data_IF_585098502745
#
_entry.id   IF_585098502745
#
_cell.length_a   1.000
_cell.length_b   1.000
_cell.length_c   1.000
_cell.angle_alpha   90.00
_cell.angle_beta   90.00
_cell.angle_gamma   90.00
#
_symmetry.space_group_name_H-M   'P 1'
#
loop_
_entity.id
_entity.type
_entity.pdbx_description
1 polymer ?
#
# COMPACT_ATOMS: atom_id res chain seq x y z
N UNK A 1 0.09 -20.50 13.99
CA UNK A 1 -0.06 -18.95 13.29
C UNK A 1 -0.65 -18.02 13.68
N UNK A 2 -0.04 -16.54 14.07
CA UNK A 2 -0.96 -15.66 14.50
C UNK A 2 -1.69 -14.56 13.12
N UNK A 3 -2.93 -14.18 13.32
CA UNK A 3 -3.75 -13.54 12.75
C UNK A 3 -2.97 -12.89 11.70
N UNK A 4 -2.15 -11.82 12.06
CA UNK A 4 -1.62 -10.73 10.76
C UNK A 4 -0.91 -11.67 9.93
N UNK A 5 0.24 -13.08 10.21
CA UNK A 5 0.43 -13.80 9.66
C UNK A 5 -0.55 -14.65 8.26
N UNK A 6 -1.61 -15.01 8.80
CA UNK A 6 -3.31 -15.63 8.31
C UNK A 6 -3.36 -14.62 7.28
N UNK A 7 -3.63 -13.71 7.93
CA UNK A 7 -3.94 -12.69 6.47
C UNK A 7 -2.79 -12.30 5.80
N UNK A 8 -1.73 -11.98 5.53
CA UNK A 8 -0.61 -12.39 4.71
C UNK A 8 -0.80 -13.32 3.80
N UNK A 9 -1.09 -14.95 4.14
CA UNK A 9 -1.26 -15.60 3.34
C UNK A 9 -2.50 -15.55 2.62
N UNK A 10 -3.08 -15.53 3.15
CA UNK A 10 -4.71 -15.50 2.43
C UNK A 10 -4.81 -14.38 1.17
N UNK A 11 -4.17 -12.47 1.74
CA UNK A 11 -3.87 -12.47 0.58
C UNK A 11 -2.96 -12.54 -0.66
N UNK A 12 -1.88 -13.03 -0.46
CA UNK A 12 -0.91 -13.76 -1.07
C UNK A 12 -1.79 -14.92 -2.22
N UNK A 13 -2.23 -15.90 -1.34
CA UNK A 13 -2.95 -16.90 -2.31
C UNK A 13 -4.03 -16.63 -2.96
N UNK A 14 -4.44 -15.33 -2.50
CA UNK A 14 -5.41 -14.75 -3.72
C UNK A 14 -5.66 -13.76 -4.91
N UNK A 15 -4.26 -13.02 -4.77
CA UNK A 15 -3.24 -12.68 -5.97
C UNK A 15 -2.77 -13.63 -6.54
N UNK A 16 -2.36 -14.38 -5.96
CA UNK A 16 -2.02 -15.48 -6.80
C UNK A 16 -2.69 -16.56 -7.65
N UNK A 17 -4.02 -16.45 -7.05
CA UNK A 17 -4.86 -17.12 -7.80
C UNK A 17 -5.40 -15.85 -9.03
N UNK A 18 -5.51 -14.43 -9.07
CA UNK A 18 -6.05 -13.51 -9.39
C UNK A 18 -4.58 -13.36 -10.22
N UNK A 19 -3.26 -13.29 -10.60
CA UNK A 19 -2.69 -13.11 -11.16
C UNK A 19 -1.51 -14.44 -11.83
N UNK A 20 -2.67 -15.18 -11.97
CA UNK A 20 -2.12 -16.32 -12.67
C UNK A 20 -0.59 -16.41 -13.79
N UNK A 21 0.69 -17.12 -13.55
CA UNK A 21 1.60 -17.06 -14.69
C UNK A 21 2.90 -17.10 -13.87
N UNK A 22 3.97 -17.05 -14.30
CA UNK A 22 5.20 -16.52 -13.83
C UNK A 22 5.44 -15.80 -13.70
N UNK A 23 7.08 -15.28 -12.97
CA UNK A 23 7.87 -13.97 -13.42
C UNK A 23 7.87 -13.53 -14.73
N UNK A 24 8.03 -14.14 -15.67
CA UNK A 24 8.39 -13.43 -17.28
C UNK A 24 7.01 -12.99 -17.61
N UNK A 25 6.32 -12.97 -17.17
CA UNK A 25 4.82 -12.75 -17.06
C UNK A 25 4.43 -11.16 -17.29
N UNK A 26 5.12 -9.72 -18.03
CA UNK A 26 4.71 -8.40 -18.39
C UNK A 26 3.39 -7.81 -17.37
N UNK A 27 2.63 -8.82 -17.99
CA UNK A 27 0.96 -8.33 -17.49
C UNK A 27 0.71 -8.54 -16.00
N UNK A 28 1.78 -9.28 -15.29
CA UNK A 28 1.84 -9.73 -13.79
C UNK A 28 2.60 -8.87 -12.84
N UNK A 29 1.34 -7.93 -12.01
CA UNK A 29 1.68 -6.56 -11.31
C UNK A 29 3.07 -6.69 -10.10
N UNK A 30 3.48 -5.54 -10.07
CA UNK A 30 4.86 -5.51 -8.83
C UNK A 30 4.07 -5.12 -7.87
N UNK A 31 4.45 -5.42 -6.63
CA UNK A 31 4.20 -5.20 -5.39
C UNK A 31 4.88 -4.55 -4.55
N UNK A 32 4.96 -3.54 -3.83
CA UNK A 32 5.55 -2.99 -2.61
C UNK A 32 5.22 -3.39 -1.63
N UNK A 33 5.77 -4.09 -0.85
CA UNK A 33 5.38 -4.17 0.67
C UNK A 33 6.39 -4.38 1.91
N UNK A 34 5.38 -4.20 2.49
CA UNK A 34 6.09 -3.98 4.33
C UNK A 34 6.66 -5.14 4.75
N UNK A 35 5.81 -6.72 4.24
CA UNK A 35 6.20 -7.93 4.92
C UNK A 35 6.39 -8.41 3.84
N UNK A 36 8.21 -8.25 4.06
CA UNK A 36 8.61 -8.77 2.25
C UNK A 36 8.71 -10.48 2.91
N UNK A 37 8.09 -11.03 3.65
CA UNK A 37 8.39 -12.57 3.63
C UNK A 37 6.65 -13.19 3.28
N UNK A 38 5.91 -13.32 3.86
CA UNK A 38 4.26 -14.42 3.71
C UNK A 38 3.93 -13.65 2.60
N UNK A 39 3.76 -12.56 1.99
CA UNK A 39 2.94 -12.11 0.83
C UNK A 39 3.48 -12.16 -0.26
N UNK A 40 4.77 -11.80 -0.76
CA UNK A 40 5.36 -12.24 -1.92
C UNK A 40 5.91 -13.91 -2.14
N UNK A 41 5.95 -14.71 -1.14
CA UNK A 41 5.72 -16.03 -0.86
C UNK A 41 5.16 -16.66 -1.32
N UNK A 42 3.45 -16.40 -1.17
CA UNK A 42 2.25 -17.03 -1.48
C UNK A 42 1.72 -16.44 -3.02
N UNK A 43 2.19 -15.27 -3.24
CA UNK A 43 1.70 -14.50 -3.90
C UNK A 43 2.76 -14.56 -5.61
N UNK A 44 3.88 -15.60 -5.22
CA UNK A 44 4.94 -15.57 -6.23
C UNK A 44 4.67 -14.28 -7.32
N UNK A 45 4.49 -13.35 -6.71
CA UNK A 45 4.49 -12.20 -7.76
C UNK A 45 5.84 -10.99 -7.61
N UNK A 46 6.53 -10.33 -8.52
CA UNK A 46 7.39 -9.07 -8.05
C UNK A 46 7.71 -8.29 -6.94
N UNK A 47 8.05 -7.63 -6.11
CA UNK A 47 7.87 -7.20 -4.95
C UNK A 47 8.93 -6.53 -4.54
N UNK A 48 9.32 -5.13 -4.08
CA UNK A 48 9.52 -4.49 -3.75
C UNK A 48 9.83 -4.64 -2.16
N UNK A 49 10.32 -4.64 -1.63
CA UNK A 49 10.56 -4.42 0.20
C UNK A 49 10.56 -3.16 0.83
N UNK A 50 9.67 -2.17 1.12
CA UNK A 50 10.00 -1.16 1.15
C UNK A 50 10.74 -0.85 2.54
N UNK A 51 10.89 -1.61 3.25
CA UNK A 51 11.99 -1.68 4.56
C UNK A 51 13.14 -1.94 4.55
N UNK A 52 13.35 -2.48 3.07
CA UNK A 52 14.74 -2.29 2.92
C UNK A 52 15.75 -3.59 3.65
N UNK A 53 14.83 -4.50 3.65
CA UNK A 53 15.05 -6.19 4.93
C UNK A 53 16.08 -6.80 3.39
N UNK A 54 15.28 -6.81 2.08
CA UNK A 54 15.57 -7.47 0.79
C UNK A 54 16.13 -6.60 -0.31
N UNK A 55 15.30 -4.96 -0.08
CA UNK A 55 15.94 -4.55 -1.23
C UNK A 55 17.24 -3.46 -1.10
N UNK A 56 18.20 -3.62 -2.21
CA UNK A 56 19.48 -3.14 -1.41
C UNK A 56 19.19 -1.29 -1.96
N UNK A 57 18.80 -1.03 -2.70
CA UNK A 57 18.30 0.22 -3.12
C UNK A 57 18.09 1.10 -1.55
N UNK A 58 16.98 0.19 -1.19
CA UNK A 58 15.42 1.01 -0.43
C UNK A 58 17.18 0.61 1.20
N UNK A 59 17.42 -0.40 1.25
CA UNK A 59 18.43 -0.33 2.79
C UNK A 59 19.67 1.14 2.31
N UNK A 60 20.21 1.43 1.08
CA UNK A 60 20.61 2.72 0.98
C UNK A 60 20.48 3.79 0.71
N UNK A 61 19.47 4.19 0.39
CA UNK A 61 18.58 5.47 -0.06
C UNK A 61 17.62 5.66 0.85
N UNK A 62 16.70 4.81 1.70
CA UNK A 62 15.33 4.99 2.62
C UNK A 62 15.44 5.79 2.90
N UNK A 63 13.94 6.40 3.07
CA UNK A 63 13.74 7.83 3.81
C UNK A 63 13.70 7.20 5.47
N UNK A 64 14.19 8.09 6.59
CA UNK A 64 14.24 7.81 7.69
C UNK A 64 12.95 8.85 8.13
N UNK A 65 12.48 7.46 9.30
CA UNK A 65 11.44 8.42 10.21
C UNK A 65 12.55 9.02 11.50
N UNK A 66 11.30 10.25 12.19
CA UNK A 66 12.04 10.94 13.20
C UNK A 66 11.81 9.99 14.47
N UNK A 67 11.02 9.24 14.22
CA UNK A 67 11.22 8.44 15.79
C UNK A 67 11.87 6.90 15.27
N UNK A 68 12.37 6.38 16.11
CA UNK A 68 13.25 5.18 16.49
C UNK A 68 11.99 3.96 16.70
N UNK A 69 11.50 3.48 15.49
CA UNK A 69 10.69 2.19 15.57
C UNK A 69 12.30 0.77 15.31
N UNK A 70 12.36 -0.07 16.18
CA UNK A 70 13.04 -1.46 15.85
C UNK A 70 12.36 -1.84 14.36
N UNK A 71 13.07 -2.20 13.56
CA UNK A 71 12.85 -2.46 11.94
C UNK A 71 11.66 -1.99 10.89
N UNK A 72 11.26 -1.23 11.83
CA UNK A 72 10.14 0.13 11.01
C UNK A 72 11.06 1.33 10.97
N UNK A 73 12.41 1.54 10.84
CA UNK A 73 13.35 3.12 10.91
C UNK A 73 13.41 3.87 9.19
N UNK A 74 13.04 3.00 8.19
CA UNK A 74 12.87 3.06 7.00
C UNK A 74 12.10 3.03 5.83
N UNK A 75 11.97 3.61 5.01
CA UNK A 75 10.63 2.96 3.99
C UNK A 75 11.71 3.50 2.73
N UNK A 76 11.19 2.95 1.73
CA UNK A 76 11.21 3.15 0.17
C UNK A 76 10.54 4.84 -0.19
N UNK A 77 11.86 5.34 -1.18
CA UNK A 77 10.98 6.98 -1.39
C UNK A 77 9.90 6.44 -2.63
N UNK A 78 8.86 7.75 -2.53
CA UNK A 78 8.28 6.87 -3.24
C UNK A 78 8.22 7.25 -5.00
N UNK A 79 9.41 7.87 -5.62
CA UNK A 79 10.12 8.14 -6.72
C UNK A 79 10.83 6.86 -7.09
N UNK A 80 11.26 6.18 -5.97
CA UNK A 80 11.50 4.76 -6.63
C UNK A 80 11.04 3.95 -6.57
N UNK A 81 9.40 3.69 -6.13
CA UNK A 81 8.36 2.94 -6.40
C UNK A 81 8.12 2.59 -7.95
N UNK A 82 7.78 4.40 -8.04
CA UNK A 82 7.62 4.53 -9.40
C UNK A 82 8.48 4.48 -10.32
N UNK A 83 9.68 4.78 -10.38
CA UNK A 83 10.75 3.96 -11.47
C UNK A 83 11.11 2.47 -11.34
N UNK A 84 10.80 1.93 -10.48
CA UNK A 84 10.18 0.32 -10.04
C UNK A 84 9.22 -0.29 -11.05
N UNK A 85 8.38 0.59 -11.36
CA UNK A 85 7.25 0.50 -11.74
C UNK A 85 5.65 -0.19 -11.04
N UNK A 86 6.02 -0.14 -9.82
CA UNK A 86 5.46 -0.92 -8.67
C UNK A 86 3.67 -0.36 -9.32
N UNK A 87 3.00 -1.36 -9.15
CA UNK A 87 1.31 -1.38 -9.72
C UNK A 87 0.81 -1.47 -8.24
N UNK A 88 0.89 -1.96 -6.68
CA UNK A 88 0.58 -1.90 -5.74
C UNK A 88 0.97 -1.75 -4.76
N UNK A 89 0.75 -0.84 -3.77
CA UNK A 89 1.26 -0.66 -2.14
C UNK A 89 0.73 -1.18 -1.64
N UNK A 90 0.83 -2.12 -0.75
CA UNK A 90 0.06 -2.85 0.04
C UNK A 90 0.85 -2.82 1.65
N UNK A 91 0.55 -2.30 2.31
CA UNK A 91 0.21 -2.08 3.47
C UNK A 91 -0.46 -3.22 4.49
N UNK A 92 -0.11 -3.49 6.02
CA UNK A 92 -0.10 -4.58 6.44
C UNK A 92 -1.45 -3.65 7.78
N UNK A 93 -2.45 -3.55 7.41
CA UNK A 93 -3.30 -2.97 8.33
C UNK A 93 -4.36 -3.82 9.15
N UNK A 94 -4.81 -5.25 8.99
CA UNK A 94 -5.64 -5.76 9.18
C UNK A 94 -7.13 -6.10 7.80
N UNK A 95 -7.80 -6.87 7.76
CA UNK A 95 -8.97 -6.92 7.25
C UNK A 95 -9.92 -5.62 7.74
N UNK A 96 -10.30 -5.31 6.64
CA UNK A 96 -11.33 -3.81 6.63
C UNK A 96 -13.09 -4.15 6.29
N UNK A 97 -14.06 -4.02 6.85
CA UNK A 97 -15.13 -4.28 6.49
C UNK A 97 -15.76 -2.94 5.39
N UNK A 98 -15.96 -2.95 3.94
CA UNK A 98 -16.12 -2.06 3.11
C UNK A 98 -17.24 -1.67 3.19
N UNK A 99 -17.60 -0.46 3.24
CA UNK A 99 -18.61 1.08 3.21
C UNK A 99 -19.23 0.76 1.88
N UNK A 100 -20.40 0.91 1.40
CA UNK A 100 -21.32 0.68 0.65
C UNK A 100 -21.29 1.98 -0.35
N UNK A 101 -21.46 3.39 0.85
CA UNK A 101 -21.38 4.13 0.57
C UNK A 101 -20.35 5.23 0.17
N UNK A 102 -18.81 4.57 0.27
CA UNK A 102 -18.12 5.40 0.22
C UNK A 102 -17.48 5.91 -1.30
N UNK A 103 -16.81 7.15 -1.27
CA UNK A 103 -16.90 7.80 -2.06
C UNK A 103 -15.15 8.11 -2.93
N UNK A 104 -13.97 8.02 -1.67
CA UNK A 104 -12.64 8.14 -1.78
C UNK A 104 -11.73 7.85 -0.71
N UNK A 105 -10.89 7.83 -0.48
CA UNK A 105 -10.02 8.36 0.46
C UNK A 105 -9.23 9.18 0.78
N UNK A 106 -9.12 9.56 1.94
CA UNK A 106 -8.58 10.75 2.13
C UNK A 106 -6.86 10.59 2.78
N UNK A 107 -5.72 11.48 2.25
CA UNK A 107 -4.67 11.04 2.61
C UNK A 107 -4.25 10.71 3.87
N UNK A 108 -4.94 11.62 4.60
CA UNK A 108 -4.62 11.13 6.45
C UNK A 108 -5.22 9.54 6.84
N UNK A 109 -5.98 8.58 6.00
CA UNK A 109 -6.38 7.17 6.05
C UNK A 109 -5.60 6.48 5.82
N UNK A 110 -4.82 7.09 4.85
CA UNK A 110 -3.46 6.22 4.41
C UNK A 110 -2.62 6.31 4.95
N UNK A 111 -2.28 7.47 5.23
CA UNK A 111 -0.70 7.53 6.02
C UNK A 111 -0.17 6.51 7.32
N UNK A 112 -1.21 5.77 7.66
CA UNK A 112 -0.62 5.00 8.63
C UNK A 112 0.02 3.45 7.79
N UNK A 113 -0.32 3.96 6.39
CA UNK A 113 0.41 2.34 5.35
C UNK A 113 1.67 2.93 5.11
N UNK A 114 2.04 3.88 4.79
CA UNK A 114 3.15 5.17 4.84
C UNK A 114 3.72 5.95 5.53
N UNK A 115 3.65 6.15 6.64
CA UNK A 115 3.86 7.09 7.57
C UNK A 115 5.40 7.73 7.57
N UNK A 116 6.45 7.50 6.89
CA UNK A 116 7.51 8.13 7.02
C UNK A 116 7.98 8.80 5.91
N UNK A 117 6.60 8.53 4.20
CA UNK A 117 6.64 8.72 3.01
C UNK A 117 5.72 9.94 2.87
N UNK A 118 5.89 10.76 1.88
CA UNK A 118 4.77 11.85 1.86
C UNK A 118 3.87 10.90 0.60
N UNK A 119 2.57 10.86 1.01
CA UNK A 119 1.66 10.15 0.32
C UNK A 119 1.55 11.45 -1.12
N UNK A 120 1.55 12.58 -0.59
CA UNK A 120 1.19 13.74 -1.78
C UNK A 120 2.18 13.48 -3.01
N UNK A 121 3.55 12.94 -3.23
CA UNK A 121 4.88 12.63 -4.39
C UNK A 121 3.79 11.24 -4.71
N UNK A 122 2.42 10.49 -4.66
CA UNK A 122 1.82 9.27 -5.38
C UNK A 122 1.58 10.25 -6.67
N UNK A 123 1.69 9.28 -7.63
CA UNK A 123 1.33 9.59 -8.91
C UNK A 123 -0.03 10.17 -9.05
N UNK A 124 -0.08 11.37 -9.76
CA UNK A 124 -1.52 11.78 -9.71
C UNK A 124 -3.00 11.05 -10.06
N UNK A 125 -2.47 10.32 -10.88
CA UNK A 125 -3.68 8.93 -11.22
C UNK A 125 -3.96 8.04 -10.21
N UNK A 126 -3.15 7.76 -8.93
CA UNK A 126 -3.07 7.28 -7.76
C UNK A 126 -4.32 7.07 -7.36
N UNK A 127 -5.03 5.66 -7.21
CA UNK A 127 -6.50 5.67 -6.76
C UNK A 127 -5.79 4.51 -5.40
N UNK A 128 -6.95 3.80 -4.88
CA UNK A 128 -7.06 2.89 -3.49
C UNK A 128 -7.99 1.82 -3.66
N UNK A 129 -7.55 0.70 -3.95
CA UNK A 129 -8.08 -0.39 -4.28
C UNK A 129 -8.83 -1.19 -2.76
N UNK A 130 -10.09 -1.54 -3.22
CA UNK A 130 -10.34 -2.31 -1.92
C UNK A 130 -10.03 -4.00 -2.40
N UNK A 131 -9.48 -4.85 -1.77
CA UNK A 131 -9.32 -6.25 -2.48
C UNK A 131 -9.96 -7.06 -1.95
N UNK A 132 -11.24 -7.70 -2.15
CA UNK A 132 -11.70 -8.62 -1.41
C UNK A 132 -11.14 -9.82 -0.60
N UNK A 133 -11.32 -10.31 0.29
CA UNK A 133 -11.20 -11.74 0.61
C UNK A 133 -12.45 -11.89 1.37
N UNK A 134 -12.28 -13.37 1.64
CA UNK A 134 -12.97 -14.66 2.35
C UNK A 134 -13.65 -13.91 3.58
N UNK A 135 -12.69 -12.88 4.46
CA UNK A 135 -13.41 -12.29 5.62
C UNK A 135 -13.60 -10.81 5.83
N UNK A 136 -13.21 -10.10 4.43
CA UNK A 136 -13.53 -8.51 4.15
C UNK A 136 -12.49 -8.18 2.97
N UNK A 137 -12.46 -6.73 3.36
CA UNK A 137 -11.07 -6.95 2.18
C UNK A 137 -9.74 -6.43 2.77
N UNK A 138 -8.88 -6.11 1.84
CA UNK A 138 -7.54 -4.96 2.23
C UNK A 138 -7.97 -3.47 1.43
N UNK A 139 -6.82 -2.77 1.77
CA UNK A 139 -6.61 -1.78 0.85
C UNK A 139 -5.31 -2.06 0.32
N UNK A 140 -5.17 -1.44 -1.24
CA UNK A 140 -4.13 -1.22 -1.76
C UNK A 140 -4.04 -0.11 -2.49
N UNK A 141 -2.90 0.18 -2.46
CA UNK A 141 -2.61 1.85 -3.22
C UNK A 141 -2.50 1.22 -4.31
N UNK A 142 -3.22 1.71 -5.64
CA UNK A 142 -2.62 1.52 -6.66
C UNK A 142 -2.16 2.55 -7.51
N UNK A 143 -0.60 2.27 -7.70
CA UNK A 143 -0.27 3.28 -7.92
C UNK A 143 0.26 3.61 -9.69
N UNK A 144 0.08 2.56 -10.44
CA UNK A 144 0.18 2.58 -11.88
C UNK A 144 -0.71 1.45 -12.26
N UNK A 145 -1.36 2.05 -13.47
CA UNK A 145 -2.11 1.01 -14.64
C UNK A 145 -1.38 -0.45 -14.62
N UNK A 146 -2.17 -1.49 -14.76
CA UNK A 146 -1.98 -2.59 -14.92
C UNK A 146 -3.11 -3.33 -15.91
N UNK A 147 -3.17 -3.56 -17.24
CA UNK A 147 -4.14 -4.44 -17.84
C UNK A 147 -4.91 -5.81 -17.06
N UNK A 148 -4.30 -6.10 -15.77
CA UNK A 148 -5.04 -7.52 -15.13
C UNK A 148 -5.57 -6.47 -14.08
N UNK A 149 -5.17 -6.10 -13.60
CA UNK A 149 -6.14 -5.08 -12.33
C UNK A 149 -6.91 -4.84 -13.16
N UNK A 150 -6.96 -3.75 -13.79
CA UNK A 150 -8.37 -2.90 -14.90
C UNK A 150 -9.25 -3.77 -14.94
N UNK A 151 -8.68 -4.69 -15.30
CA UNK A 151 -9.97 -5.90 -15.48
C UNK A 151 -10.85 -6.24 -14.40
N UNK A 152 -10.03 -6.12 -13.30
CA UNK A 152 -10.82 -7.12 -12.23
C UNK A 152 -11.44 -5.85 -11.79
N UNK A 153 -11.32 -4.70 -11.62
CA UNK A 153 -12.11 -3.30 -11.86
C UNK A 153 -13.05 -2.92 -12.82
N UNK A 154 -12.97 -3.49 -13.50
CA UNK A 154 -13.98 -3.17 -14.85
C UNK A 154 -15.11 -4.14 -14.34
N UNK A 155 -15.10 -5.32 -14.16
CA UNK A 155 -15.74 -6.34 -14.30
C UNK A 155 -16.94 -6.61 -12.85
N UNK A 156 -16.12 -5.31 -11.72
CA UNK A 156 -16.60 -5.01 -10.58
C UNK A 156 -16.23 -5.86 -9.40
N UNK A 157 -15.15 -6.62 -9.47
CA UNK A 157 -14.55 -7.43 -8.54
C UNK A 157 -14.30 -7.01 -7.47
N UNK A 158 -12.80 -6.04 -7.83
CA UNK A 158 -12.42 -4.76 -7.11
C UNK A 158 -12.71 -3.72 -7.01
N UNK A 159 -12.91 -2.57 -6.11
CA UNK A 159 -13.36 -1.62 -5.79
C UNK A 159 -12.35 -0.64 -6.03
N UNK A 160 -12.28 0.10 -6.47
CA UNK A 160 -11.41 1.34 -6.63
C UNK A 160 -12.14 2.52 -6.40
N UNK A 161 -11.34 3.28 -5.53
CA UNK A 161 -11.83 4.63 -4.76
C UNK A 161 -10.50 5.97 -5.43
N UNK A 162 -10.67 6.90 -5.81
CA UNK A 162 -9.85 8.19 -5.32
C UNK A 162 -9.04 8.80 -4.24
N UNK A 163 -7.96 9.18 -4.63
CA UNK A 163 -7.98 9.62 -3.18
C UNK A 163 -7.52 10.97 -3.01
N UNK A 164 -8.64 11.91 -1.89
CA UNK A 164 -8.72 13.21 -1.88
C UNK A 164 -7.51 13.68 -1.31
N UNK A 165 -7.05 14.46 -2.30
CA UNK A 165 -5.90 15.20 -2.21
C UNK A 165 -5.45 16.80 -2.14
N UNK A 166 -7.30 17.75 -2.27
CA UNK A 166 -7.10 18.51 -2.26
C UNK A 166 -8.42 19.50 -1.45
N UNK A 167 -9.04 20.63 -0.98
CA UNK A 167 -7.82 21.01 -0.37
C UNK A 167 -7.46 20.04 0.61
N UNK A 168 -6.14 20.67 0.85
CA UNK A 168 -5.04 19.46 2.41
C UNK A 168 -6.45 19.15 3.80
N UNK A 169 -7.30 20.83 3.87
CA UNK A 169 -8.33 20.76 5.10
C UNK A 169 -9.10 19.71 4.94
N UNK A 170 -9.50 19.04 3.60
CA UNK A 170 -10.66 18.38 3.65
C UNK A 170 -9.59 17.02 3.28
N UNK A 171 -8.57 16.79 2.75
CA UNK A 171 -7.78 16.00 2.86
C UNK A 171 -7.14 14.71 3.84
N UNK A 172 -6.50 15.74 5.30
CA UNK A 172 -6.03 15.58 6.25
C UNK A 172 -7.11 16.27 7.35
N UNK A 173 -7.58 15.07 8.04
CA UNK A 173 -8.06 15.02 9.38
C UNK A 173 -7.65 14.59 10.64
N UNK A 174 -7.58 15.32 11.89
CA UNK A 174 -6.93 14.53 13.28
C UNK A 174 -7.72 13.49 13.34
N UNK A 175 -8.46 13.24 12.96
CA UNK A 175 -9.21 11.98 14.18
C UNK A 175 -9.11 10.71 12.77
N UNK A 176 -8.06 10.90 11.79
CA UNK A 176 -7.92 9.50 10.99
C UNK A 176 -6.48 9.12 11.56
N UNK A 177 -5.36 10.12 12.04
CA UNK A 177 -3.98 9.48 12.78
C UNK A 177 -3.89 9.08 13.63
N UNK A 178 -3.33 8.16 13.95
CA UNK A 178 -3.13 7.30 15.26
C UNK A 178 -1.92 7.65 15.68
N UNK A 179 -1.96 7.29 17.22
CA UNK A 179 -0.92 8.39 17.82
C UNK A 179 0.59 7.83 17.26
N UNK A 180 0.63 6.78 16.57
CA UNK A 180 1.85 6.46 16.43
C UNK A 180 2.31 6.65 14.62
N UNK A 181 1.23 7.57 13.95
CA UNK A 181 1.34 8.06 12.57
C UNK A 181 2.24 9.69 13.19
N UNK A 182 1.56 10.34 14.12
CA UNK A 182 1.82 11.64 14.67
C UNK A 182 3.16 11.42 14.96
N UNK A 183 3.45 10.68 16.02
CA UNK A 183 4.94 10.72 16.01
C UNK A 183 6.16 10.23 15.01
N UNK A 184 5.86 8.81 14.50
CA UNK A 184 6.46 8.69 12.89
C UNK A 184 6.71 9.98 11.83
N UNK A 185 5.63 10.52 11.62
CA UNK A 185 5.71 11.90 11.10
C UNK A 185 4.69 11.77 9.97
N UNK A 186 3.81 13.27 9.95
CA UNK A 186 3.08 13.80 9.39
C UNK A 186 3.28 14.14 8.04
N UNK A 187 4.37 13.92 7.02
CA UNK A 187 5.24 14.80 5.92
C UNK A 187 3.51 14.99 4.82
N UNK A 188 2.46 13.80 4.91
CA UNK A 188 1.76 13.56 4.25
C UNK A 188 1.25 14.72 4.53
N UNK A 189 0.65 14.60 5.96
CA UNK A 189 -0.79 15.61 6.68
C UNK A 189 0.44 16.83 7.25
N UNK A 190 1.13 17.86 6.56
CA UNK A 190 2.07 18.54 7.86
C UNK A 190 1.29 19.24 9.13
N UNK A 191 0.22 19.98 8.59
CA UNK A 191 -0.58 20.57 10.01
C UNK A 191 -1.40 19.85 10.80
N UNK A 192 -1.03 18.98 10.92
CA UNK A 192 -1.43 17.51 12.11
C UNK A 192 -0.26 16.96 13.02
N UNK A 193 0.91 17.93 12.78
CA UNK A 193 1.70 17.10 13.87
C UNK A 193 1.64 18.53 15.01
#
# INVERSE_FOLDING_TARGET
MNEGTRLLRITGEELARRFPGDLADPDRPILAVSAAGALPYFSRLESVDVLGLTDDYVAAHGLYGDFYLPGHQLVAPIDYLVRRRVNLIIALDGAITPQPDRKNYRLSELVEYYPIADLRDLPPAATVLEIPLEFGSIHAIYARANPAIDRLVDDGTWREYPILRSPLSAACLQSDLTQLVKLMGTKTCPNLK
#
